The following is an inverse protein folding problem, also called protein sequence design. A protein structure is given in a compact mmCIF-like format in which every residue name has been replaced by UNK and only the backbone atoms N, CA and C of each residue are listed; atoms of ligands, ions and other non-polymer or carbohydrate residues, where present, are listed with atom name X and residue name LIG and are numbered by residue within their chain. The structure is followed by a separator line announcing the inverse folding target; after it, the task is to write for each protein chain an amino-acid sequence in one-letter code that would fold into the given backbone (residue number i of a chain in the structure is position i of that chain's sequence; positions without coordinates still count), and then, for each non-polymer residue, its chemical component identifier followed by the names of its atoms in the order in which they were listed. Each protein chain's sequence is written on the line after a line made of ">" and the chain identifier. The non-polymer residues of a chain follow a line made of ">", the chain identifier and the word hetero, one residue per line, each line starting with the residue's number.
data_IF_558957939567
#
_entry.id   IF_558957939567
#
_cell.length_a   1.000
_cell.length_b   1.000
_cell.length_c   1.000
_cell.angle_alpha   90.00
_cell.angle_beta   90.00
_cell.angle_gamma   90.00
#
_symmetry.space_group_name_H-M   'P 1'
#
loop_
_entity.id
_entity.type
_entity.pdbx_description
1 polymer ?
#
# COMPACT_ATOMS: atom_id res chain seq x y z
N UNK A 1 33.53 -33.26 -13.59
CA UNK A 1 33.69 -34.26 -12.09
C UNK A 1 32.09 -33.17 -11.43
N UNK A 2 31.38 -33.44 -11.67
CA UNK A 2 29.97 -32.55 -10.62
C UNK A 2 30.48 -32.98 -9.18
N UNK A 3 30.05 -31.91 -8.61
CA UNK A 3 30.10 -32.39 -7.21
C UNK A 3 28.63 -32.02 -6.70
N UNK A 4 27.98 -31.86 -6.66
CA UNK A 4 26.73 -32.40 -6.20
C UNK A 4 26.19 -32.17 -4.74
N UNK A 5 26.37 -31.43 -3.80
CA UNK A 5 26.44 -31.09 -2.36
C UNK A 5 25.10 -30.78 -2.18
N UNK A 6 24.76 -32.34 -1.26
CA UNK A 6 23.21 -32.13 -0.86
C UNK A 6 23.30 -31.37 0.34
N UNK A 7 23.03 -30.48 0.75
CA UNK A 7 22.92 -30.04 1.97
C UNK A 7 21.61 -30.41 2.65
N UNK A 8 21.19 -31.36 3.70
CA UNK A 8 19.80 -31.60 4.23
C UNK A 8 19.46 -30.51 5.31
N UNK A 9 18.31 -29.72 5.64
CA UNK A 9 18.11 -28.61 6.77
C UNK A 9 17.45 -29.62 7.91
N UNK A 10 18.10 -29.40 8.55
CA UNK A 10 17.79 -29.64 10.35
C UNK A 10 17.05 -28.68 10.91
N UNK A 11 15.31 -29.16 10.68
CA UNK A 11 14.14 -28.29 11.49
C UNK A 11 14.60 -28.58 13.14
N UNK A 12 14.66 -27.99 13.80
CA UNK A 12 14.89 -27.86 15.14
C UNK A 12 13.46 -27.41 16.08
N UNK A 13 12.32 -27.75 16.25
CA UNK A 13 11.39 -26.79 17.14
C UNK A 13 12.07 -27.17 18.67
N UNK A 14 12.45 -25.64 19.15
CA UNK A 14 11.84 -26.07 21.03
C UNK A 14 11.02 -24.91 20.98
N UNK A 15 9.89 -25.66 21.76
CA UNK A 15 8.19 -24.47 21.95
C UNK A 15 8.75 -24.10 23.43
N UNK A 16 8.75 -22.70 23.88
CA UNK A 16 8.69 -22.36 25.24
C UNK A 16 8.97 -20.70 25.11
N UNK A 17 8.38 -20.09 25.41
CA UNK A 17 7.60 -18.64 25.63
C UNK A 17 9.77 -17.50 25.14
N UNK A 18 8.73 -16.68 24.56
CA UNK A 18 9.82 -15.48 23.95
C UNK A 18 10.89 -16.11 23.04
N UNK A 19 10.83 -16.78 21.96
CA UNK A 19 12.19 -17.46 21.41
C UNK A 19 12.17 -16.89 20.01
N UNK A 20 13.02 -15.75 19.55
CA UNK A 20 13.24 -15.63 18.22
C UNK A 20 13.82 -17.12 17.27
N UNK A 21 12.83 -17.39 16.41
CA UNK A 21 12.79 -18.53 16.01
C UNK A 21 13.23 -18.13 14.36
N UNK A 22 14.60 -17.86 14.64
CA UNK A 22 15.30 -17.89 12.85
C UNK A 22 14.72 -19.12 11.99
N UNK A 23 14.22 -18.93 11.38
CA UNK A 23 13.89 -19.87 10.24
C UNK A 23 14.75 -19.54 8.81
N UNK A 24 16.18 -20.56 8.29
CA UNK A 24 16.76 -20.96 7.53
C UNK A 24 15.87 -21.50 6.57
N UNK A 25 15.55 -20.98 5.36
CA UNK A 25 15.53 -21.65 4.49
C UNK A 25 17.01 -21.30 3.31
N UNK A 26 17.00 -22.77 3.02
CA UNK A 26 18.30 -22.79 1.93
C UNK A 26 17.62 -22.58 0.65
N UNK A 27 18.19 -21.59 -0.37
CA UNK A 27 17.47 -21.94 -1.66
C UNK A 27 18.31 -22.30 -2.91
N UNK A 28 18.16 -23.59 -3.39
CA UNK A 28 18.97 -24.17 -4.61
C UNK A 28 19.21 -23.30 -5.84
N UNK A 29 19.46 -21.47 -5.68
CA UNK A 29 19.85 -21.03 -6.74
C UNK A 29 21.23 -21.01 -7.19
N UNK A 30 21.41 -20.74 -8.37
CA UNK A 30 22.64 -20.56 -9.50
C UNK A 30 23.30 -19.10 -8.61
N UNK A 31 24.49 -19.51 -8.13
CA UNK A 31 25.56 -18.51 -7.28
C UNK A 31 25.38 -17.34 -8.54
N UNK A 32 25.08 -16.49 -8.41
CA UNK A 32 25.17 -14.89 -8.95
C UNK A 32 25.68 -14.05 -8.24
N UNK A 33 26.17 -14.81 -7.09
CA UNK A 33 26.35 -13.65 -6.33
C UNK A 33 24.92 -12.55 -5.59
N UNK A 34 24.31 -12.72 -5.23
CA UNK A 34 23.17 -11.90 -4.74
C UNK A 34 23.11 -12.37 -3.39
N UNK A 35 22.99 -11.55 -1.94
CA UNK A 35 22.75 -11.96 -0.67
C UNK A 35 21.63 -12.91 -0.86
N UNK A 36 21.85 -13.52 0.73
CA UNK A 36 20.21 -14.58 0.52
C UNK A 36 19.66 -13.65 1.58
N UNK A 37 18.72 -13.32 1.85
CA UNK A 37 17.39 -12.38 2.53
C UNK A 37 17.21 -13.61 4.25
N UNK A 38 17.52 -12.73 4.82
CA UNK A 38 17.44 -13.72 6.49
C UNK A 38 15.64 -13.07 7.59
N UNK A 39 15.25 -13.86 7.36
CA UNK A 39 13.91 -13.58 8.52
C UNK A 39 14.49 -13.58 9.79
N UNK A 40 14.61 -11.97 10.25
CA UNK A 40 15.01 -11.53 11.28
C UNK A 40 13.98 -11.29 12.84
N UNK A 41 12.60 -11.28 12.35
CA UNK A 41 11.38 -11.05 13.02
C UNK A 41 10.06 -11.68 12.67
N UNK A 42 9.25 -12.40 13.56
CA UNK A 42 8.27 -12.61 13.10
C UNK A 42 7.45 -12.33 13.88
N UNK A 43 6.07 -11.93 13.70
CA UNK A 43 5.21 -12.05 14.32
C UNK A 43 4.09 -12.86 14.87
N UNK A 44 2.95 -13.09 16.02
CA UNK A 44 2.29 -13.86 16.51
C UNK A 44 1.14 -13.94 14.90
N UNK A 45 0.31 -15.14 14.30
CA UNK A 45 -0.69 -14.71 13.09
C UNK A 45 -1.75 -14.09 13.89
N UNK A 46 -2.23 -13.43 12.95
CA UNK A 46 -3.84 -12.56 13.35
C UNK A 46 -4.71 -12.82 12.62
N UNK A 47 -5.94 -13.53 13.39
CA UNK A 47 -7.02 -13.83 12.55
C UNK A 47 -7.94 -12.48 12.29
N UNK A 48 -8.33 -12.52 10.77
CA UNK A 48 -9.41 -11.69 9.99
C UNK A 48 -8.41 -10.74 9.85
N UNK A 49 -7.30 -10.93 9.48
CA UNK A 49 -6.50 -10.29 8.55
C UNK A 49 -5.63 -10.89 7.57
N UNK A 50 -5.93 -10.75 6.39
CA UNK A 50 -5.03 -11.46 4.92
C UNK A 50 -3.39 -10.53 4.72
N UNK A 51 -3.40 -9.54 5.79
CA UNK A 51 -2.13 -8.74 5.10
C UNK A 51 -2.26 -7.64 4.13
N UNK A 52 -3.40 -7.89 3.41
CA UNK A 52 -3.86 -6.93 2.00
C UNK A 52 -4.03 -5.79 2.24
N UNK A 53 -4.32 -5.41 3.55
CA UNK A 53 -4.57 -4.03 4.25
C UNK A 53 -3.29 -3.34 5.05
N UNK A 54 -2.72 -3.81 6.07
CA UNK A 54 -1.88 -4.03 6.80
C UNK A 54 -0.95 -2.65 6.29
N UNK A 55 -0.13 -1.94 7.24
CA UNK A 55 0.35 -0.73 7.12
C UNK A 55 1.71 -0.82 8.48
N UNK A 56 2.99 -0.16 8.26
CA UNK A 56 3.92 0.08 9.07
C UNK A 56 4.11 1.62 9.02
N UNK A 57 4.07 1.99 10.36
CA UNK A 57 4.23 3.21 11.25
C UNK A 57 5.68 3.19 11.75
N UNK A 58 6.20 4.57 11.88
CA UNK A 58 7.17 4.36 13.08
C UNK A 58 6.72 5.31 13.78
N UNK A 59 7.09 4.71 15.27
CA UNK A 59 6.41 6.05 16.50
C UNK A 59 8.26 5.81 17.41
N UNK A 60 8.09 7.31 17.45
CA UNK A 60 9.35 7.75 18.28
C UNK A 60 11.03 6.52 18.19
N UNK A 61 10.57 6.24 16.51
CA UNK A 61 11.97 5.20 15.98
C UNK A 61 12.10 3.84 15.93
N UNK A 62 10.66 3.60 16.77
CA UNK A 62 10.31 2.45 16.57
C UNK A 62 9.15 1.74 15.84
N UNK A 63 9.42 0.88 14.82
CA UNK A 63 8.41 0.43 13.75
C UNK A 63 7.16 -0.05 14.15
N UNK A 64 6.01 -0.08 14.21
CA UNK A 64 4.78 -0.48 14.41
C UNK A 64 3.98 -0.96 12.99
N UNK A 65 3.88 -2.31 12.99
CA UNK A 65 2.72 -3.27 12.49
C UNK A 65 0.93 -3.15 12.75
N UNK A 66 0.69 -2.02 11.61
CA UNK A 66 -0.72 -2.03 11.62
C UNK A 66 -1.76 -2.66 11.15
N UNK A 67 -2.63 -3.88 11.80
CA UNK A 67 -3.40 -4.26 11.05
C UNK A 67 -5.09 -4.35 11.62
N UNK A 68 -5.81 -4.55 10.82
CA UNK A 68 -7.12 -4.83 11.09
C UNK A 68 -7.67 -6.06 10.98
N UNK A 69 -8.12 -6.41 12.63
CA UNK A 69 -8.30 -7.43 12.93
C UNK A 69 -9.67 -7.97 13.35
N UNK A 70 -10.00 -9.03 13.37
CA UNK A 70 -11.58 -9.56 13.34
C UNK A 70 -11.62 -10.33 14.84
N UNK A 71 -12.11 -10.12 15.94
CA UNK A 71 -12.50 -10.96 16.94
C UNK A 71 -13.94 -10.91 17.77
N UNK A 72 -14.26 -12.03 17.81
CA UNK A 72 -15.33 -12.36 18.34
C UNK A 72 -17.19 -11.14 17.94
N UNK A 73 -16.64 -10.76 16.81
CA UNK A 73 -17.33 -9.74 15.90
C UNK A 73 -17.14 -8.77 15.87
N UNK A 74 -16.05 -8.38 17.18
CA UNK A 74 -15.73 -6.91 16.65
C UNK A 74 -14.12 -6.95 15.88
N UNK A 75 -14.14 -5.56 14.77
CA UNK A 75 -13.13 -5.28 14.54
C UNK A 75 -12.28 -4.22 14.84
N UNK A 76 -11.46 -4.61 15.19
CA UNK A 76 -9.82 -3.75 15.43
C UNK A 76 -9.12 -2.94 14.58
N UNK A 77 -8.44 -1.76 15.15
CA UNK A 77 -7.15 -1.94 15.01
C UNK A 77 -5.97 -2.33 15.77
N UNK A 78 -4.72 -3.16 15.19
CA UNK A 78 -3.91 -3.86 16.39
C UNK A 78 -2.68 -3.55 15.82
N UNK A 79 -1.99 -2.30 16.65
CA UNK A 79 -0.91 -1.94 16.84
C UNK A 79 0.52 -3.17 17.10
N UNK A 80 1.32 -3.64 16.50
CA UNK A 80 2.48 -4.55 16.85
C UNK A 80 3.53 -3.91 16.58
N UNK A 81 4.55 -3.97 18.08
CA UNK A 81 5.72 -3.56 18.02
C UNK A 81 6.39 -4.29 17.58
N UNK A 82 7.59 -4.12 16.23
CA UNK A 82 8.45 -5.55 15.67
C UNK A 82 9.86 -5.30 16.75
N UNK A 83 10.17 -6.47 16.67
CA UNK A 83 10.83 -7.16 17.80
C UNK A 83 10.02 -7.34 18.90
N UNK A 84 8.61 -6.65 19.18
CA UNK A 84 8.19 -6.69 20.10
C UNK A 84 7.30 -7.26 20.41
N UNK A 85 5.77 -7.13 21.20
CA UNK A 85 4.39 -7.54 21.45
C UNK A 85 3.48 -7.06 20.80
N UNK A 86 2.09 -6.58 21.23
CA UNK A 86 0.82 -5.94 21.09
C UNK A 86 1.12 -4.55 21.92
N UNK A 87 1.70 -3.18 21.11
CA UNK A 87 1.33 -2.34 21.97
C UNK A 87 -0.19 -2.10 21.94
N UNK A 88 -1.02 -1.57 21.05
CA UNK A 88 -2.60 -1.20 21.76
C UNK A 88 -3.55 -2.43 20.60
N UNK A 89 -4.87 -2.31 21.13
CA UNK A 89 -5.99 -2.43 20.31
C UNK A 89 -7.35 -1.80 20.46
N UNK A 90 -7.06 -1.10 19.13
CA UNK A 90 -8.24 -0.18 19.40
C UNK A 90 -9.43 -0.43 18.22
N UNK A 91 -11.10 -0.86 19.10
CA UNK A 91 -12.02 -1.33 18.27
C UNK A 91 -12.38 -0.08 17.33
N UNK A 92 -12.95 -0.69 16.04
CA UNK A 92 -13.38 0.13 15.05
C UNK A 92 -14.81 0.50 15.36
N UNK A 93 -15.05 2.06 16.04
CA UNK A 93 -16.09 2.62 16.40
C UNK A 93 -17.27 2.78 14.91
N UNK A 94 -18.29 2.26 15.37
CA UNK A 94 -19.61 2.18 14.30
C UNK A 94 -19.86 3.59 14.41
N UNK A 95 -19.50 4.93 13.70
CA UNK A 95 -19.92 6.29 14.46
C UNK A 95 -21.37 6.96 14.53
N UNK A 96 -21.52 7.82 15.26
CA UNK A 96 -22.58 8.26 15.89
C UNK A 96 -23.93 7.92 15.03
N UNK A 97 -23.72 7.67 13.70
CA UNK A 97 -25.31 7.25 12.93
C UNK A 97 -25.76 5.90 13.16
N UNK A 98 -24.85 4.75 13.40
CA UNK A 98 -25.52 3.61 13.62
C UNK A 98 -26.12 3.40 15.05
N UNK A 99 -27.46 3.82 14.73
CA UNK A 99 -28.57 3.29 15.66
C UNK A 99 -28.14 1.88 16.17
N UNK A 100 -28.04 2.14 17.93
CA UNK A 100 -28.12 0.62 18.50
C UNK A 100 -29.04 -0.09 17.74
N UNK A 101 -28.98 -1.43 17.45
CA UNK A 101 -29.78 -2.10 16.42
C UNK A 101 -30.78 -2.43 17.65
N UNK A 102 -32.12 -2.24 17.54
CA UNK A 102 -33.23 -2.43 18.60
C UNK A 102 -33.45 -3.98 18.85
N UNK A 103 -33.02 -3.88 20.30
CA UNK A 103 -33.10 -5.23 21.14
C UNK A 103 -34.28 -5.60 21.28
N UNK A 104 -34.98 -5.95 20.09
CA UNK A 104 -35.90 -6.91 19.94
C UNK A 104 -35.85 -8.39 19.18
N UNK A 105 -35.91 -9.39 19.89
CA UNK A 105 -35.91 -10.23 19.79
C UNK A 105 -36.60 -11.14 18.63
N UNK A 106 -35.79 -11.73 17.77
CA UNK A 106 -35.48 -13.72 17.86
C UNK A 106 -34.48 -13.87 16.49
N UNK A 107 -33.62 -14.30 16.94
CA UNK A 107 -32.90 -15.06 15.90
C UNK A 107 -31.69 -14.35 15.47
N UNK A 108 -30.79 -14.29 16.37
CA UNK A 108 -29.33 -13.80 15.90
C UNK A 108 -29.00 -14.04 15.02
N UNK A 109 -28.76 -13.09 13.40
CA UNK A 109 -27.57 -13.40 12.97
C UNK A 109 -27.11 -12.31 13.59
N UNK A 110 -25.39 -13.02 13.91
CA UNK A 110 -24.26 -12.66 14.29
C UNK A 110 -24.19 -11.39 13.63
N UNK A 111 -23.89 -10.19 14.09
CA UNK A 111 -23.68 -8.74 14.15
C UNK A 111 -22.25 -9.20 13.32
N UNK A 112 -22.20 -9.15 11.91
CA UNK A 112 -20.59 -9.82 11.03
C UNK A 112 -20.12 -8.20 11.13
N UNK A 113 -18.67 -8.99 11.85
CA UNK A 113 -18.47 -7.66 12.39
C UNK A 113 -17.69 -6.78 10.74
N UNK A 114 -18.16 -5.32 11.22
CA UNK A 114 -17.91 -4.55 10.10
C UNK A 114 -17.12 -4.41 9.39
N UNK A 115 -17.14 -4.78 7.90
CA UNK A 115 -15.89 -5.26 7.22
C UNK A 115 -15.44 -3.35 6.85
N UNK A 116 -14.40 -3.45 6.48
CA UNK A 116 -13.31 -2.12 7.02
C UNK A 116 -12.67 -2.24 5.34
N UNK A 117 -12.01 -1.05 5.42
CA UNK A 117 -11.03 -0.84 4.22
C UNK A 117 -9.37 -1.22 4.88
N UNK A 118 -7.95 -1.31 3.02
CA UNK A 118 -7.01 -1.46 4.15
C UNK A 118 -6.68 0.00 5.48
N UNK A 119 -5.66 -0.51 5.62
CA UNK A 119 -5.52 1.28 6.50
C UNK A 119 -4.61 1.78 5.72
N UNK A 120 -4.22 3.43 6.44
CA UNK A 120 -3.20 3.93 5.52
C UNK A 120 -2.93 5.00 6.80
N UNK A 121 -1.43 5.18 6.88
CA UNK A 121 -0.93 6.15 7.62
C UNK A 121 -0.21 7.31 7.19
N UNK A 122 -0.25 8.69 8.34
CA UNK A 122 0.39 9.58 7.16
C UNK A 122 0.37 10.69 8.80
N UNK A 123 0.92 11.53 8.51
CA UNK A 123 1.11 12.83 9.18
C UNK A 123 -0.26 13.55 9.82
N UNK A 124 -0.78 13.62 10.84
CA UNK A 124 -1.92 14.95 10.19
C UNK A 124 -2.20 15.61 11.62
N UNK A 125 -2.01 17.31 10.93
CA UNK A 125 -1.68 18.38 12.55
C UNK A 125 0.07 17.92 13.48
N UNK A 126 0.63 17.30 12.20
CA UNK A 126 1.93 16.83 12.84
C UNK A 126 1.95 15.65 13.68
N UNK A 127 1.14 15.16 13.73
CA UNK A 127 0.74 13.56 14.72
C UNK A 127 0.73 12.33 13.69
N UNK A 128 1.50 11.27 13.88
CA UNK A 128 1.16 10.13 13.13
C UNK A 128 -0.28 9.56 13.56
N UNK A 129 -0.70 9.31 12.26
CA UNK A 129 -2.06 8.89 12.48
C UNK A 129 -2.34 7.27 11.89
N UNK A 130 -3.24 6.05 12.03
CA UNK A 130 -4.11 5.34 10.70
C UNK A 130 -5.25 5.58 10.66
N UNK A 131 -5.70 5.46 9.59
CA UNK A 131 -6.73 6.02 8.75
C UNK A 131 -7.29 4.86 8.31
N UNK A 132 -8.74 4.65 7.95
CA UNK A 132 -9.51 3.73 7.85
C UNK A 132 -11.05 3.90 6.96
N UNK A 133 -11.60 3.51 6.27
CA UNK A 133 -12.95 3.27 5.96
C UNK A 133 -13.60 2.09 6.55
N UNK A 134 -15.05 2.32 7.53
CA UNK A 134 -15.91 1.10 7.37
C UNK A 134 -17.13 1.23 5.71
N UNK A 135 -17.22 -0.49 5.71
CA UNK A 135 -18.88 -0.52 4.77
C UNK A 135 -19.52 -0.05 4.99
N UNK A 136 -19.89 0.07 6.08
CA UNK A 136 -21.13 1.63 6.68
C UNK A 136 -21.10 2.77 6.20
N UNK A 137 -20.08 3.08 5.63
CA UNK A 137 -19.48 4.65 5.19
C UNK A 137 -19.22 5.95 6.05
N UNK A 138 -18.55 4.72 7.16
CA UNK A 138 -17.77 5.71 8.62
C UNK A 138 -16.48 5.79 7.80
N UNK A 139 -15.41 7.06 7.92
CA UNK A 139 -14.29 7.41 7.89
C UNK A 139 -13.79 7.24 9.80
N UNK A 140 -12.88 6.69 10.14
CA UNK A 140 -11.98 6.18 11.03
C UNK A 140 -10.67 7.09 11.58
N UNK A 141 -10.27 7.56 12.40
CA UNK A 141 -8.73 8.02 12.35
C UNK A 141 -8.36 7.57 13.39
N UNK A 142 -7.01 6.87 13.87
CA UNK A 142 -6.73 6.88 15.40
C UNK A 142 -5.09 7.78 15.05
N UNK A 143 -4.82 7.85 16.57
CA UNK A 143 -3.88 8.09 16.93
C UNK A 143 -2.42 6.83 16.61
N UNK A 144 -1.30 7.10 15.81
CA UNK A 144 -1.05 5.14 15.91
C UNK A 144 -0.17 5.17 16.99
N UNK A 145 0.54 6.19 18.02
CA UNK A 145 0.93 6.40 19.03
C UNK A 145 0.19 4.85 20.27
N UNK A 146 -1.28 5.36 20.41
CA UNK A 146 -2.19 4.45 21.38
C UNK A 146 -3.22 4.17 20.97
N UNK A 147 -3.24 4.30 19.98
CA UNK A 147 -4.69 3.67 19.04
C UNK A 147 -5.98 4.54 19.61
N UNK A 148 -5.43 5.67 20.47
CA UNK A 148 -6.83 6.81 20.90
C UNK A 148 -7.79 7.06 19.65
N UNK A 149 -8.71 7.04 19.29
CA UNK A 149 -9.83 7.29 18.39
C UNK A 149 -9.79 9.27 18.15
N UNK A 150 -9.36 9.85 17.42
CA UNK A 150 -9.40 11.13 16.91
C UNK A 150 -10.59 11.58 17.06
N UNK A 151 -11.23 11.04 15.51
CA UNK A 151 -12.22 11.19 15.14
C UNK A 151 -13.28 10.50 14.26
N UNK A 152 -14.47 10.39 13.97
CA UNK A 152 -14.80 9.42 13.40
C UNK A 152 -16.17 10.36 12.60
N UNK A 153 -15.90 9.84 11.16
CA UNK A 153 -16.56 11.41 10.33
C UNK A 153 -17.49 10.50 9.39
N UNK A 154 -18.99 10.65 8.58
CA UNK A 154 -19.45 10.12 7.74
C UNK A 154 -19.39 10.46 6.32
N UNK A 155 -19.02 9.28 5.45
CA UNK A 155 -18.28 9.56 4.34
C UNK A 155 -19.92 9.94 3.07
N UNK A 156 -20.82 10.22 3.97
CA UNK A 156 -22.14 10.17 2.85
C UNK A 156 -22.67 9.19 2.09
N UNK A 157 -21.60 8.22 2.12
CA UNK A 157 -22.25 6.84 1.76
C UNK A 157 -21.72 5.72 2.30
N UNK A 158 -22.01 4.19 1.35
CA UNK A 158 -21.07 3.09 1.53
C UNK A 158 -19.42 3.23 1.28
N UNK A 159 -18.56 2.88 2.10
CA UNK A 159 -17.03 2.85 1.60
C UNK A 159 -16.80 1.53 1.51
N UNK A 160 -15.18 0.84 0.65
CA UNK A 160 -14.95 -0.01 1.17
C UNK A 160 -13.34 -0.07 0.44
N UNK A 161 -13.11 1.06 0.32
CA UNK A 161 -11.61 1.55 -0.41
C UNK A 161 -10.88 1.87 0.88
N UNK A 162 -9.46 1.70 0.34
CA UNK A 162 -8.64 2.24 1.75
C UNK A 162 -8.72 3.93 1.24
N UNK A 163 -8.64 4.85 2.38
CA UNK A 163 -8.63 6.49 2.51
C UNK A 163 -7.17 6.88 2.00
N UNK A 164 -7.02 8.13 1.59
CA UNK A 164 -5.59 8.65 1.14
C UNK A 164 -5.48 9.56 2.06
N UNK A 165 -4.24 10.46 2.36
CA UNK A 165 -3.63 11.24 3.20
C UNK A 165 -2.70 12.05 2.93
N UNK A 166 -2.97 13.54 2.48
CA UNK A 166 -1.60 14.61 1.76
C UNK A 166 -2.61 15.70 1.61
N UNK A 167 -1.79 16.42 1.80
CA UNK A 167 -2.07 18.25 1.14
C UNK A 167 -2.87 18.45 0.13
N UNK A 168 -4.07 18.23 0.43
CA UNK A 168 -5.04 18.04 -0.72
C UNK A 168 -5.45 19.74 -1.35
N UNK A 169 -5.23 20.79 -0.50
CA UNK A 169 -5.69 22.22 -0.83
C UNK A 169 -4.80 23.03 -0.93
N UNK A 170 -4.21 22.52 -0.43
CA UNK A 170 -2.22 23.45 -0.93
C UNK A 170 -2.04 24.45 0.11
N UNK A 171 -2.40 24.08 1.16
CA UNK A 171 -2.16 25.28 2.38
C UNK A 171 -1.16 24.82 3.08
N UNK A 172 -0.44 23.47 3.23
CA UNK A 172 0.56 23.02 3.56
C UNK A 172 0.40 21.63 4.93
N UNK A 173 -0.69 21.86 5.85
CA UNK A 173 -1.38 20.78 6.40
C UNK A 173 -1.95 20.05 5.46
N UNK A 174 -1.60 18.35 6.25
CA UNK A 174 -2.51 16.92 5.07
C UNK A 174 -3.94 16.83 5.47
N UNK A 175 -4.95 16.56 5.19
CA UNK A 175 -6.08 15.67 4.64
C UNK A 175 -6.30 14.31 4.59
N UNK A 176 -7.13 13.84 5.20
CA UNK A 176 -7.55 12.53 5.13
C UNK A 176 -8.65 12.55 3.81
N UNK A 177 -8.36 11.82 2.60
CA UNK A 177 -9.79 11.74 2.02
C UNK A 177 -10.14 10.65 1.78
N UNK A 178 -11.74 10.02 2.44
CA UNK A 178 -12.54 9.12 2.02
C UNK A 178 -13.75 9.32 1.06
N UNK A 179 -13.47 8.56 -0.04
CA UNK A 179 -14.62 8.06 -0.68
C UNK A 179 -15.89 7.43 -1.07
N UNK A 180 -17.13 7.38 -0.75
CA UNK A 180 -18.47 6.42 -1.02
C UNK A 180 -18.42 5.44 -2.78
N UNK A 181 -18.85 4.38 -2.45
CA UNK A 181 -19.22 3.84 -3.84
C UNK A 181 -20.38 4.54 -4.13
N UNK A 182 -21.17 5.59 -4.16
CA UNK A 182 -21.68 6.23 -4.77
C UNK A 182 -21.54 7.37 -5.30
N UNK A 183 -19.85 7.89 -4.98
CA UNK A 183 -19.68 9.00 -6.09
C UNK A 183 -18.95 9.90 -5.18
N UNK A 184 -19.06 10.02 -3.78
CA UNK A 184 -18.96 11.06 -2.89
C UNK A 184 -17.82 11.04 -2.74
N UNK A 185 -16.85 12.32 -2.59
CA UNK A 185 -15.64 12.30 -1.62
C UNK A 185 -15.56 13.53 -1.37
N UNK A 186 -14.88 13.27 0.07
CA UNK A 186 -14.57 13.82 1.70
C UNK A 186 -13.09 13.77 2.09
N UNK A 187 -12.83 15.41 2.13
CA UNK A 187 -11.69 15.62 2.46
C UNK A 187 -11.98 16.30 4.00
N UNK A 188 -11.24 16.06 4.76
CA UNK A 188 -11.23 16.00 6.20
C UNK A 188 -10.02 16.90 6.58
N UNK A 189 -9.91 17.72 7.45
CA UNK A 189 -8.58 18.66 8.49
C UNK A 189 -8.43 17.58 9.49
N UNK A 190 -7.18 17.87 10.56
CA UNK A 190 -7.09 17.03 11.67
C UNK A 190 -7.91 16.62 12.44
N UNK A 191 -8.44 17.93 12.52
CA UNK A 191 -9.47 17.85 13.57
C UNK A 191 -10.97 16.90 12.97
N UNK A 192 -11.27 16.81 11.77
CA UNK A 192 -12.03 15.64 11.00
C UNK A 192 -13.20 16.48 10.68
N UNK A 193 -13.25 18.05 10.82
CA UNK A 193 -14.07 18.78 10.26
C UNK A 193 -13.94 19.08 8.11
N UNK A 194 -14.72 18.94 7.42
CA UNK A 194 -14.84 19.06 6.28
C UNK A 194 -13.99 20.46 6.01
N UNK A 195 -13.03 20.07 4.49
CA UNK A 195 -12.48 20.78 3.54
C UNK A 195 -13.22 21.11 2.65
N UNK A 196 -13.33 19.95 1.74
CA UNK A 196 -14.19 20.11 1.00
C UNK A 196 -15.40 18.53 0.96
N UNK A 197 -16.59 18.31 0.53
CA UNK A 197 -17.14 17.38 -0.13
C UNK A 197 -17.74 17.39 -1.06
N UNK A 198 -17.71 16.62 -1.97
CA UNK A 198 -18.19 17.08 -3.32
C UNK A 198 -18.40 15.24 -4.16
N UNK A 199 -19.64 15.20 -4.76
CA UNK A 199 -20.18 14.25 -6.13
C UNK A 199 -20.01 13.91 -6.94
N UNK A 200 -18.91 13.18 -7.61
CA UNK A 200 -18.59 13.14 -8.69
C UNK A 200 -19.77 12.30 -10.16
N UNK A 201 -20.84 12.10 -9.20
CA UNK A 201 -22.10 11.25 -10.42
C UNK A 201 -21.26 10.06 -10.77
N UNK A 202 -20.95 9.32 -10.38
CA UNK A 202 -20.56 8.20 -10.60
C UNK A 202 -19.63 7.44 -9.64
N UNK A 203 -20.09 5.90 -9.85
CA UNK A 203 -19.40 5.18 -8.31
C UNK A 203 -18.13 5.10 -8.54
N UNK A 204 -17.22 5.08 -7.36
CA UNK A 204 -16.01 5.10 -6.56
C UNK A 204 -15.42 3.60 -6.41
N UNK A 205 -14.83 3.15 -6.98
CA UNK A 205 -14.49 1.67 -6.79
C UNK A 205 -12.67 1.12 -6.57
N UNK A 206 -11.62 2.39 -6.31
CA UNK A 206 -10.94 2.64 -6.18
C UNK A 206 -10.02 3.38 -5.42
N UNK A 207 -8.78 3.26 -4.26
CA UNK A 207 -8.39 4.12 -3.40
C UNK A 207 -8.25 5.49 -4.04
N UNK A 208 -8.98 6.60 -3.36
CA UNK A 208 -8.55 8.00 -3.84
C UNK A 208 -6.72 8.23 -3.89
N UNK A 209 -6.50 9.30 -4.65
CA UNK A 209 -5.13 9.78 -4.64
C UNK A 209 -5.12 11.17 -4.47
N UNK A 210 -4.41 11.37 -2.64
CA UNK A 210 -4.00 12.91 -2.84
C UNK A 210 -2.70 12.84 -3.87
N UNK A 211 -3.07 14.42 -4.39
CA UNK A 211 -2.13 14.91 -5.35
C UNK A 211 -1.48 15.84 -4.99
N UNK A 212 0.12 15.41 -4.88
CA UNK A 212 0.84 17.26 -4.22
C UNK A 212 1.87 17.36 -5.66
N UNK A 213 1.46 18.43 -5.83
CA UNK A 213 2.23 19.44 -6.92
C UNK A 213 3.48 20.75 -6.61
N UNK A 214 3.74 20.43 -5.16
CA UNK A 214 4.89 21.06 -4.03
C UNK A 214 6.37 20.72 -5.12
N UNK A 215 6.36 19.76 -5.70
CA UNK A 215 7.66 19.53 -6.35
C UNK A 215 8.31 20.01 -7.81
N UNK A 216 7.31 20.62 -8.25
CA UNK A 216 7.38 20.99 -9.97
C UNK A 216 6.69 22.48 -10.07
N UNK A 217 7.41 23.59 -9.43
CA UNK A 217 7.82 24.55 -10.09
C UNK A 217 7.69 24.95 -11.28
N UNK A 218 7.71 24.51 -12.59
CA UNK A 218 8.35 24.08 -13.83
C UNK A 218 7.06 24.90 -14.77
N UNK A 219 5.88 24.56 -14.67
CA UNK A 219 4.66 24.96 -15.12
C UNK A 219 4.03 26.23 -14.85
N UNK A 220 4.38 27.60 -15.13
CA UNK A 220 3.92 28.77 -14.66
C UNK A 220 2.34 28.33 -14.51
N UNK A 221 1.79 28.57 -14.01
CA UNK A 221 -0.35 29.04 -13.35
C UNK A 221 -0.80 27.90 -13.27
N UNK A 222 -0.97 27.81 -11.69
CA UNK A 222 -2.63 27.47 -11.07
C UNK A 222 -2.78 25.80 -11.26
N UNK A 223 -1.39 25.52 -11.12
CA UNK A 223 -1.53 23.42 -10.77
C UNK A 223 -1.32 23.87 -9.19
N UNK A 224 -2.69 23.29 -8.68
CA UNK A 224 -2.96 23.22 -6.99
C UNK A 224 -3.15 21.92 -6.77
N UNK A 225 -2.55 21.31 -5.66
CA UNK A 225 -2.50 20.25 -5.11
C UNK A 225 -4.52 19.72 -5.16
N UNK A 226 -4.57 18.44 -4.79
CA UNK A 226 -5.93 18.15 -5.11
C UNK A 226 -6.40 16.54 -5.09
N UNK A 227 -7.27 16.04 -5.54
CA UNK A 227 -8.14 14.85 -5.21
C UNK A 227 -8.07 14.06 -6.57
N UNK A 228 -6.93 12.90 -7.18
CA UNK A 228 -7.70 11.87 -8.00
C UNK A 228 -8.59 10.65 -7.62
N UNK A 229 -9.41 10.33 -8.19
CA UNK A 229 -10.61 9.20 -8.34
C UNK A 229 -10.66 8.87 -9.76
N UNK A 230 -11.00 7.40 -9.75
CA UNK A 230 -11.22 6.84 -10.53
C UNK A 230 -12.76 6.47 -10.04
N UNK A 231 -13.73 6.65 -11.46
CA UNK A 231 -14.51 6.18 -11.60
C UNK A 231 -15.13 5.24 -12.38
N UNK A 232 -16.33 4.33 -12.27
CA UNK A 232 -16.69 3.26 -13.01
C UNK A 232 -18.51 3.21 -13.52
N UNK A 233 -18.51 3.53 -14.58
CA UNK A 233 -20.45 3.27 -14.89
C UNK A 233 -19.94 2.35 -16.13
N UNK A 234 -20.52 1.15 -15.72
CA UNK A 234 -20.02 -0.24 -16.15
C UNK A 234 -18.69 -0.67 -16.85
N UNK A 235 -18.51 -0.97 -18.15
CA UNK A 235 -17.39 -1.25 -18.07
C UNK A 235 -16.63 0.61 -18.79
N UNK A 236 -17.09 0.99 -18.67
CA UNK A 236 -16.44 2.64 -18.70
C UNK A 236 -15.75 3.14 -17.47
N UNK A 237 -14.18 3.72 -17.79
CA UNK A 237 -14.17 4.08 -16.66
C UNK A 237 -13.15 5.29 -17.07
N UNK A 238 -13.34 6.52 -15.79
CA UNK A 238 -12.69 7.57 -15.90
C UNK A 238 -11.99 8.18 -14.72
N UNK A 239 -10.93 8.45 -15.37
CA UNK A 239 -10.13 8.97 -14.20
C UNK A 239 -10.59 10.53 -14.33
N UNK A 240 -10.51 11.07 -12.69
CA UNK A 240 -11.06 12.25 -12.61
C UNK A 240 -10.40 13.15 -11.21
N UNK A 241 -9.48 14.54 -11.98
CA UNK A 241 -9.17 15.34 -11.09
C UNK A 241 -10.01 16.29 -9.96
N UNK A 242 -9.66 16.23 -8.74
CA UNK A 242 -10.41 17.45 -8.04
C UNK A 242 -9.46 18.10 -7.80
N UNK A 243 -9.67 20.03 -7.79
CA UNK A 243 -9.25 20.67 -6.80
C UNK A 243 -9.62 20.59 -5.29
N UNK A 244 -8.52 21.79 -4.85
CA UNK A 244 -8.62 22.01 -2.93
C UNK A 244 -10.15 22.29 -2.64
N UNK A 245 -10.98 23.16 -3.68
CA UNK A 245 -11.85 23.25 -3.30
C UNK A 245 -12.99 21.38 -3.62
N UNK A 246 -12.71 20.68 -4.29
CA UNK A 246 -13.37 19.66 -4.81
C UNK A 246 -14.35 20.08 -5.92
N UNK A 247 -13.95 21.02 -6.80
CA UNK A 247 -14.53 20.92 -8.03
C UNK A 247 -13.82 20.19 -8.91
N UNK A 248 -13.99 19.68 -10.03
CA UNK A 248 -13.60 18.88 -11.06
C UNK A 248 -12.72 19.76 -11.83
N UNK A 249 -11.54 19.65 -12.03
CA UNK A 249 -10.57 20.07 -13.35
C UNK A 249 -10.79 19.83 -14.47
N UNK A 250 -10.28 18.23 -14.37
CA UNK A 250 -10.53 17.61 -15.68
C UNK A 250 -11.14 16.34 -15.70
N UNK A 251 -11.50 15.62 -16.89
CA UNK A 251 -11.68 14.00 -16.76
C UNK A 251 -10.91 13.64 -18.09
N UNK A 252 -10.46 12.19 -17.80
CA UNK A 252 -9.82 11.90 -18.57
C UNK A 252 -10.68 9.93 -18.84
N UNK A 253 -10.49 9.99 -20.03
CA UNK A 253 -11.05 8.14 -20.43
C UNK A 253 -9.83 7.42 -20.82
N UNK A 254 -9.28 6.22 -19.50
CA UNK A 254 -7.83 5.75 -20.10
C UNK A 254 -8.46 4.59 -20.76
N UNK A 255 -7.70 4.16 -21.76
CA UNK A 255 -7.43 3.36 -22.84
C UNK A 255 -7.72 1.94 -21.69
N UNK A 256 -7.15 2.12 -20.61
CA UNK A 256 -6.75 0.93 -19.74
C UNK A 256 -8.19 0.85 -18.71
N UNK A 257 -8.39 -0.39 -18.45
CA UNK A 257 -9.67 -0.64 -16.99
C UNK A 257 -8.54 -0.24 -15.87
N UNK A 258 -8.49 0.31 -15.02
CA UNK A 258 -7.01 0.92 -13.91
C UNK A 258 -7.31 -0.21 -12.71
N UNK A 259 -6.75 -1.68 -12.55
CA UNK A 259 -6.56 -2.24 -11.41
C UNK A 259 -5.60 -1.29 -10.65
N UNK A 260 -4.50 -1.17 -10.53
CA UNK A 260 -3.84 -0.32 -9.32
C UNK A 260 -3.23 1.34 -10.12
N UNK A 261 -2.68 2.24 -9.63
CA UNK A 261 -2.53 3.67 -9.77
C UNK A 261 -1.82 4.41 -8.94
N UNK A 262 -0.83 4.89 -9.12
CA UNK A 262 0.23 5.96 -8.56
C UNK A 262 0.65 7.21 -9.24
N UNK A 263 0.32 8.17 -8.24
CA UNK A 263 1.44 9.64 -9.04
C UNK A 263 2.91 9.11 -8.84
N UNK A 264 3.85 9.59 -9.75
CA UNK A 264 5.35 9.55 -10.05
C UNK A 264 5.80 11.29 -10.77
N UNK A 265 6.88 11.69 -10.36
CA UNK A 265 7.19 12.34 -10.14
C UNK A 265 8.53 12.78 -11.64
N UNK A 266 7.71 13.12 -12.82
CA UNK A 266 8.80 12.58 -14.02
C UNK A 266 9.34 14.18 -14.11
N UNK A 267 10.63 14.44 -14.83
CA UNK A 267 11.03 16.35 -15.23
C UNK A 267 9.99 16.90 -15.97
N UNK A 268 9.13 16.28 -16.91
CA UNK A 268 8.34 16.97 -17.51
C UNK A 268 6.76 17.53 -16.31
N UNK A 269 6.91 17.16 -15.05
CA UNK A 269 5.31 17.11 -14.72
C UNK A 269 5.31 16.07 -13.61
N UNK A 270 4.77 16.46 -12.87
CA UNK A 270 3.55 14.94 -12.12
C UNK A 270 2.78 13.80 -13.24
N UNK A 271 2.63 12.70 -13.07
CA UNK A 271 2.13 12.07 -13.74
C UNK A 271 1.09 11.07 -12.61
N UNK A 272 0.03 10.39 -13.56
CA UNK A 272 -0.72 9.33 -12.70
C UNK A 272 -0.29 8.30 -13.99
N UNK A 273 0.52 7.13 -13.56
CA UNK A 273 0.65 6.09 -13.76
C UNK A 273 -0.13 4.75 -13.45
N UNK A 274 -1.18 4.53 -14.52
CA UNK A 274 -2.15 3.53 -14.24
C UNK A 274 -2.05 2.13 -14.93
N UNK A 275 -2.23 1.17 -14.01
CA UNK A 275 -1.81 -0.15 -14.72
C UNK A 275 -3.28 -0.88 -15.37
N UNK A 276 -2.81 -1.55 -16.16
CA UNK A 276 -4.63 -2.41 -16.37
C UNK A 276 -4.67 -3.89 -16.36
N UNK A 277 -5.98 -3.96 -16.43
CA UNK A 277 -6.22 -5.63 -16.08
C UNK A 277 -5.70 -6.40 -17.55
N UNK A 278 -5.67 -5.56 -18.70
CA UNK A 278 -5.27 -5.94 -20.26
C UNK A 278 -3.97 -6.37 -20.41
N UNK A 279 -2.68 -5.72 -19.66
CA UNK A 279 -1.34 -5.90 -19.49
C UNK A 279 -0.94 -4.28 -20.11
N UNK A 280 -1.43 -3.75 -19.92
CA UNK A 280 -0.98 -2.45 -20.46
C UNK A 280 -0.54 -1.14 -19.17
N UNK A 281 0.09 -0.75 -19.43
CA UNK A 281 0.46 0.40 -18.33
C UNK A 281 -0.12 1.77 -19.29
N UNK A 282 -0.45 2.77 -18.84
CA UNK A 282 -0.74 3.94 -19.11
C UNK A 282 -0.43 5.24 -18.48
N UNK A 283 0.02 6.63 -18.72
CA UNK A 283 0.43 7.52 -18.25
C UNK A 283 -0.79 8.54 -18.71
N UNK A 284 -0.97 9.23 -17.12
CA UNK A 284 -1.55 10.72 -17.74
C UNK A 284 -1.14 11.68 -17.08
N UNK A 285 -1.05 13.05 -18.06
CA UNK A 285 -0.62 14.11 -17.28
C UNK A 285 -1.35 14.87 -15.93
N UNK A 286 -1.12 14.96 -15.14
CA UNK A 286 -1.53 15.14 -13.94
C UNK A 286 -2.00 16.83 -14.06
N UNK A 287 -1.59 17.78 -15.07
CA UNK A 287 -1.84 19.58 -15.39
C UNK A 287 -3.47 19.40 -15.89
N UNK A 288 -3.59 18.35 -17.02
CA UNK A 288 -4.94 18.12 -17.69
C UNK A 288 -4.90 17.01 -18.27
N UNK A 289 -4.90 15.77 -17.64
CA UNK A 289 -5.48 14.73 -18.10
C UNK A 289 -5.14 13.59 -19.25
N UNK A 290 -4.09 14.51 -20.24
CA UNK A 290 -3.90 13.85 -21.34
C UNK A 290 -2.76 12.96 -21.07
N UNK A 291 -2.94 12.03 -22.01
CA UNK A 291 -2.00 10.34 -22.19
C UNK A 291 -0.84 11.18 -22.84
N UNK A 292 0.07 10.81 -21.92
CA UNK A 292 1.83 10.57 -22.32
C UNK A 292 2.14 9.91 -22.97
N UNK A 293 1.96 8.29 -22.61
CA UNK A 293 1.83 6.83 -23.25
C UNK A 293 1.09 6.13 -22.71
N UNK A 294 1.23 5.06 -24.30
CA UNK A 294 0.47 3.85 -23.26
C UNK A 294 1.62 2.63 -23.88
N UNK A 295 1.55 1.96 -23.02
CA UNK A 295 2.61 0.53 -23.52
C UNK A 295 2.31 -0.51 -22.84
N UNK A 296 2.16 -1.76 -24.11
CA UNK A 296 1.60 -3.37 -23.64
C UNK A 296 3.26 -3.81 -22.93
N UNK A 297 2.82 -4.38 -21.90
CA UNK A 297 4.01 -5.15 -21.09
C UNK A 297 4.05 -6.78 -21.39
N UNK A 298 2.61 -7.06 -21.79
CA UNK A 298 2.40 -8.51 -22.58
C UNK A 298 2.14 -9.14 -20.84
N UNK A 299 1.98 -8.45 -19.49
CA UNK A 299 2.18 -9.33 -18.70
C UNK A 299 1.01 -9.02 -17.96
N UNK A 300 0.24 -9.69 -17.30
CA UNK A 300 -1.53 -9.46 -16.96
C UNK A 300 -1.51 -10.06 -15.23
N UNK A 301 -2.39 -9.36 -14.35
CA UNK A 301 -2.24 -7.93 -14.67
C UNK A 301 -1.27 -7.38 -14.14
N UNK A 302 -1.47 -5.71 -14.66
CA UNK A 302 -0.30 -4.67 -14.37
C UNK A 302 -0.35 -4.02 -12.66
N UNK A 303 0.18 -4.20 -11.74
CA UNK A 303 1.24 -3.68 -10.74
C UNK A 303 1.77 -2.63 -10.97
N UNK A 304 1.36 -1.78 -10.43
CA UNK A 304 2.19 -0.46 -10.55
C UNK A 304 2.52 0.08 -8.85
N UNK A 305 3.81 0.05 -8.97
CA UNK A 305 4.35 0.27 -8.00
C UNK A 305 5.15 1.76 -7.57
N UNK A 306 6.17 1.29 -6.49
CA UNK A 306 6.66 3.27 -6.29
C UNK A 306 7.44 3.48 -7.89
N UNK A 307 7.72 4.84 -7.86
CA UNK A 307 8.51 5.59 -9.03
C UNK A 307 9.80 5.89 -8.03
N UNK A 308 10.83 5.59 -8.60
CA UNK A 308 12.03 6.53 -8.34
C UNK A 308 12.60 7.44 -9.46
N UNK A 309 13.36 8.16 -8.82
CA UNK A 309 14.24 9.00 -10.36
C UNK A 309 14.14 8.08 -11.77
N UNK A 310 13.03 9.37 -12.33
CA UNK A 310 12.90 8.64 -13.64
C UNK A 310 12.45 7.31 -14.28
N UNK A 311 12.10 6.55 -13.29
CA UNK A 311 11.47 5.28 -13.46
C UNK A 311 10.17 5.51 -12.79
N UNK A 312 8.95 4.08 -13.11
CA UNK A 312 8.42 3.95 -12.59
C UNK A 312 8.43 1.85 -12.16
N UNK A 313 8.46 1.36 -11.62
CA UNK A 313 8.25 0.05 -11.13
C UNK A 313 7.08 -0.66 -11.00
N UNK A 314 6.66 -1.85 -11.93
CA UNK A 314 5.87 -2.52 -11.89
C UNK A 314 5.81 -4.16 -12.03
N UNK A 315 4.81 -4.83 -11.24
CA UNK A 315 4.57 -5.89 -11.12
C UNK A 315 3.75 -6.77 -12.15
N UNK A 316 4.31 -7.78 -12.85
CA UNK A 316 3.39 -8.37 -13.71
C UNK A 316 3.20 -10.16 -13.34
N UNK A 317 2.49 -10.68 -14.09
CA UNK A 317 2.66 -11.93 -14.25
C UNK A 317 4.19 -12.79 -14.12
N UNK A 318 5.17 -12.90 -12.90
CA UNK A 318 6.36 -13.55 -12.75
C UNK A 318 7.21 -12.73 -13.34
N UNK A 319 6.88 -11.05 -13.24
CA UNK A 319 8.24 -10.70 -13.87
C UNK A 319 7.77 -9.12 -13.11
N UNK A 320 9.07 -8.02 -12.94
CA UNK A 320 9.07 -6.59 -12.41
C UNK A 320 10.04 -6.01 -13.64
N UNK A 321 9.28 -5.10 -14.24
CA UNK A 321 9.54 -3.76 -14.72
C UNK A 321 9.81 -2.74 -14.14
N UNK A 322 10.81 -1.32 -15.00
CA UNK A 322 11.29 -0.16 -14.80
C UNK A 322 11.12 -0.22 -16.14
N UNK A 323 10.07 0.84 -16.35
CA UNK A 323 9.43 1.80 -17.03
C UNK A 323 10.02 3.04 -17.06
N UNK A 324 10.70 4.03 -17.82
CA UNK A 324 10.69 5.20 -17.94
C UNK A 324 9.93 6.61 -17.88
N UNK A 325 9.32 7.20 -16.91
CA UNK A 325 8.76 7.99 -16.96
C UNK A 325 8.35 9.17 -17.90
N UNK A 326 9.14 9.01 -18.89
CA UNK A 326 9.37 10.33 -19.54
C UNK A 326 8.65 10.00 -21.03
N UNK A 327 8.68 8.23 -21.71
CA UNK A 327 8.63 8.00 -22.79
C UNK A 327 8.01 6.30 -22.85
N UNK A 328 8.00 5.70 -21.60
CA UNK A 328 7.19 4.82 -21.50
C UNK A 328 8.38 3.30 -21.86
N UNK A 329 9.64 3.52 -22.64
CA UNK A 329 10.77 2.77 -23.00
C UNK A 329 10.91 1.69 -21.72
N UNK A 330 11.28 0.68 -21.89
CA UNK A 330 11.20 -0.53 -20.33
C UNK A 330 12.70 -0.05 -20.63
N UNK A 331 13.49 -0.03 -19.43
CA UNK A 331 14.60 0.06 -19.15
C UNK A 331 15.63 -1.28 -18.85
N UNK A 332 14.66 -2.11 -17.98
CA UNK A 332 15.01 -3.18 -17.98
C UNK A 332 13.64 -4.45 -17.34
N UNK A 333 13.74 -5.23 -17.70
CA UNK A 333 12.34 -6.78 -17.15
C UNK A 333 13.76 -7.43 -16.12
N UNK A 334 13.10 -8.03 -15.01
CA UNK A 334 13.59 -9.11 -14.21
C UNK A 334 12.65 -10.30 -14.32
N UNK A 335 12.94 -11.51 -14.22
CA UNK A 335 12.21 -12.82 -13.86
C UNK A 335 12.31 -13.34 -12.73
N UNK A 336 10.97 -13.61 -11.99
CA UNK A 336 11.31 -14.19 -10.91
C UNK A 336 11.38 -15.86 -11.26
N UNK A 337 10.92 -16.33 -11.92
CA UNK A 337 10.90 -17.76 -12.29
C UNK A 337 9.98 -18.61 -12.18
N UNK A 338 8.84 -18.21 -12.05
CA UNK A 338 7.56 -18.78 -12.31
C UNK A 338 6.34 -17.74 -13.23
N UNK A 339 4.88 -18.00 -13.18
CA UNK A 339 4.16 -17.11 -13.39
C UNK A 339 3.45 -16.57 -11.90
N UNK A 340 3.72 -16.66 -11.15
CA UNK A 340 3.05 -16.14 -10.09
C UNK A 340 2.73 -14.45 -10.34
N UNK A 341 1.45 -13.76 -9.56
CA UNK A 341 1.76 -12.53 -9.59
C UNK A 341 2.22 -12.13 -8.37
N UNK A 342 3.46 -11.17 -9.47
CA UNK A 342 4.26 -9.92 -8.69
C UNK A 342 3.14 -9.06 -8.07
N UNK A 343 3.70 -8.67 -6.64
CA UNK A 343 2.68 -7.38 -5.83
C UNK A 343 3.38 -5.82 -6.48
N UNK A 344 2.70 -5.17 -6.10
CA UNK A 344 3.34 -4.33 -6.56
C UNK A 344 4.31 -3.33 -6.25
N UNK A 345 5.58 -3.27 -6.87
CA UNK A 345 7.37 -3.06 -6.27
C UNK A 345 7.31 -1.93 -5.47
N UNK A 346 8.10 -2.10 -4.40
CA UNK A 346 8.31 -0.82 -3.47
C UNK A 346 9.94 -0.30 -3.58
N UNK A 347 9.81 0.77 -3.39
CA UNK A 347 11.33 1.30 -3.30
C UNK A 347 12.00 1.65 -1.36
N UNK A 348 12.94 0.94 -1.06
CA UNK A 348 13.47 0.99 0.21
C UNK A 348 15.36 1.56 0.41
N UNK A 349 15.57 1.85 0.87
CA UNK A 349 16.85 2.05 1.50
C UNK A 349 17.57 0.66 2.04
N UNK A 350 18.27 0.09 1.83
CA UNK A 350 18.69 -1.05 1.63
C UNK A 350 19.91 -1.45 1.93
N UNK A 351 20.44 -2.36 3.07
CA UNK A 351 21.91 -2.17 2.77
C UNK A 351 23.12 -1.57 3.04
N UNK A 352 22.29 -0.38 3.83
CA UNK A 352 23.58 0.51 4.16
C UNK A 352 23.64 1.92 2.79
N UNK A 353 23.12 1.59 1.95
CA UNK A 353 23.57 2.67 0.78
C UNK A 353 22.17 3.87 0.76
N UNK A 354 22.74 4.64 0.06
CA UNK A 354 22.07 6.58 0.59
C UNK A 354 21.11 6.22 -1.02
N UNK A 355 20.74 5.48 -1.68
CA UNK A 355 19.81 4.98 -2.49
C UNK A 355 18.68 3.90 -2.85
N UNK A 356 17.60 4.43 -2.82
CA UNK A 356 16.49 3.62 -2.89
C UNK A 356 16.98 2.18 -3.71
N UNK A 357 16.59 1.36 -3.53
CA UNK A 357 16.45 0.09 -4.10
C UNK A 357 15.10 -0.91 -5.20
N UNK A 358 14.92 -1.09 -5.90
CA UNK A 358 13.45 -1.64 -6.32
C UNK A 358 13.27 -3.08 -5.26
N UNK A 359 12.45 -3.34 -4.28
CA UNK A 359 11.84 -4.64 -4.16
C UNK A 359 10.42 -4.68 -4.82
N UNK A 360 10.83 -6.25 -5.16
CA UNK A 360 9.49 -7.20 -5.28
C UNK A 360 9.61 -8.25 -4.90
N UNK A 361 8.18 -8.34 -4.24
CA UNK A 361 7.71 -9.96 -3.62
C UNK A 361 6.36 -10.50 -4.68
N UNK A 362 6.29 -11.61 -4.75
CA UNK A 362 4.97 -12.27 -5.95
C UNK A 362 4.16 -12.77 -4.52
N UNK A 363 3.09 -13.44 -4.64
CA UNK A 363 2.48 -13.94 -4.46
C UNK A 363 3.00 -15.72 -3.32
N UNK A 364 3.66 -15.67 -3.68
CA UNK A 364 4.48 -17.37 -3.40
C UNK A 364 5.07 -16.92 -2.22
N UNK A 365 5.41 -15.17 -1.72
CA UNK A 365 6.59 -15.09 -1.17
C UNK A 365 7.75 -14.99 -1.20
N UNK A 366 8.10 -15.26 -2.58
CA UNK A 366 9.69 -15.14 -3.25
C UNK A 366 9.68 -13.56 -3.03
N UNK A 367 11.10 -13.10 -2.48
CA UNK A 367 11.64 -11.74 -3.08
C UNK A 367 12.55 -12.04 -3.62
N UNK A 368 12.91 -10.44 -4.26
CA UNK A 368 13.82 -9.61 -5.33
C UNK A 368 14.34 -8.48 -4.81
N UNK A 369 15.55 -8.13 -4.40
CA UNK A 369 16.24 -6.58 -4.22
C UNK A 369 16.65 -7.00 -5.53
N UNK A 370 16.50 -5.26 -6.01
CA UNK A 370 17.01 -4.97 -7.58
C UNK A 370 17.69 -3.74 -7.54
N UNK A 371 18.97 -3.79 -7.75
CA UNK A 371 19.38 -2.40 -8.37
C UNK A 371 18.92 -1.84 -9.47
N UNK A 372 19.29 -0.15 -9.77
CA UNK A 372 18.82 0.51 -10.63
C UNK A 372 19.09 -0.05 -12.00
N UNK A 373 19.65 -1.49 -12.20
CA UNK A 373 20.02 -1.29 -13.52
C UNK A 373 19.33 -3.03 -13.51
N UNK A 374 18.19 -3.38 -12.70
CA UNK A 374 17.31 -4.61 -12.95
C UNK A 374 18.59 -5.81 -12.37
N UNK A 375 19.64 -5.26 -11.60
CA UNK A 375 21.04 -6.80 -11.32
C UNK A 375 20.04 -7.35 -9.96
N UNK A 376 19.47 -8.64 -9.83
CA UNK A 376 19.32 -9.04 -8.61
C UNK A 376 20.39 -8.69 -7.68
N UNK A 377 20.16 -8.03 -6.45
CA UNK A 377 21.47 -7.56 -5.88
C UNK A 377 20.88 -8.71 -3.86
N UNK A 378 19.99 -9.18 -3.73
CA UNK A 378 19.36 -9.88 -2.77
C UNK A 378 17.98 -10.51 -3.44
N UNK A 379 17.89 -12.05 -2.63
CA UNK A 379 16.58 -12.69 -2.95
C UNK A 379 16.74 -13.68 -1.78
N UNK A 380 15.21 -14.17 -1.53
CA UNK A 380 14.58 -14.74 -0.26
C UNK A 380 13.10 -15.24 -0.51
N UNK A 381 12.97 -15.31 0.56
CA UNK A 381 10.79 -16.20 0.18
C UNK A 381 10.74 -15.92 1.64
N UNK A 382 9.31 -15.70 2.19
CA UNK A 382 8.92 -15.79 3.37
C UNK A 382 8.33 -17.22 3.69
N UNK A 383 7.88 -17.69 2.68
CA UNK A 383 7.48 -18.98 2.55
C UNK A 383 5.86 -19.05 2.78
N UNK A 384 5.79 -17.94 2.68
CA UNK A 384 3.83 -17.83 3.28
C UNK A 384 3.32 -17.04 1.77
N UNK A 385 1.90 -17.00 1.11
CA UNK A 385 1.49 -16.24 0.68
C UNK A 385 1.42 -14.53 1.26
N UNK A 386 1.79 -13.82 0.42
CA UNK A 386 1.57 -12.21 0.64
C UNK A 386 0.56 -11.34 -0.55
N UNK A 387 -0.25 -11.09 -0.06
CA UNK A 387 -1.16 -9.73 -1.04
C UNK A 387 -0.54 -8.82 -0.87
N UNK A 388 0.10 -8.16 -0.41
CA UNK A 388 0.35 -6.58 -0.14
C UNK A 388 1.93 -6.40 -0.61
N UNK A 389 2.56 -4.82 -0.97
CA UNK A 389 3.67 -4.71 -1.48
C UNK A 389 4.54 -4.25 0.16
N UNK A 390 5.47 -4.81 -0.41
CA UNK A 390 6.73 -4.45 0.81
C UNK A 390 6.83 -3.37 1.09
N UNK A 391 6.99 -3.29 2.72
CA UNK A 391 7.28 -2.25 3.80
C UNK A 391 8.26 -2.15 4.13
N UNK A 392 8.64 -0.69 4.98
CA UNK A 392 10.64 -0.50 5.06
C UNK A 392 10.46 0.08 6.56
N UNK A 393 11.46 0.03 7.21
CA UNK A 393 11.47 0.35 8.40
C UNK A 393 12.83 -0.23 9.56
N UNK A 394 13.78 0.23 10.01
CA UNK A 394 14.77 0.23 10.88
C UNK A 394 13.84 -0.72 12.11
N UNK A 395 14.44 -2.23 11.74
CA UNK A 395 13.90 -3.00 12.65
C UNK A 395 15.13 -3.19 13.77
N UNK A 396 16.17 -3.49 13.20
CA UNK A 396 17.27 -3.85 14.08
C UNK A 396 17.83 -2.85 14.86
N UNK A 397 17.85 -1.17 14.65
CA UNK A 397 18.43 -0.17 15.06
C UNK A 397 19.87 0.25 14.39
N UNK A 398 20.15 -0.43 13.51
CA UNK A 398 21.50 -0.14 12.73
C UNK A 398 21.14 0.85 11.73
N UNK A 399 20.34 1.61 11.68
CA UNK A 399 20.19 2.82 10.67
C UNK A 399 20.03 2.29 9.32
N UNK A 400 19.97 0.94 9.00
CA UNK A 400 19.08 0.51 7.78
C UNK A 400 17.85 -0.27 7.82
N UNK A 401 17.12 0.09 6.97
CA UNK A 401 15.56 -0.68 6.62
C UNK A 401 15.76 -1.90 6.47
N UNK A 402 15.02 -2.74 6.95
CA UNK A 402 14.36 -4.19 6.68
C UNK A 402 12.99 -3.48 6.06
N UNK A 403 13.29 -5.12 5.44
CA UNK A 403 12.05 -5.32 4.60
C UNK A 403 10.53 -5.89 5.48
N UNK A 404 9.38 -5.31 5.75
CA UNK A 404 8.46 -5.67 6.41
C UNK A 404 6.87 -5.99 5.31
N UNK A 405 6.71 -7.36 5.46
CA UNK A 405 5.67 -7.91 4.73
C UNK A 405 4.72 -8.47 5.76
N UNK A 406 3.33 -8.70 5.55
CA UNK A 406 2.35 -9.50 6.27
C UNK A 406 1.75 -10.58 5.41
N UNK A 407 1.61 -11.66 5.93
CA UNK A 407 1.52 -13.41 5.06
C UNK A 407 -0.04 -13.12 4.93
N UNK A 408 -0.61 -14.06 4.82
CA UNK A 408 -2.41 -14.07 4.10
C UNK A 408 -2.78 -14.75 5.53
N UNK A 409 -2.24 -15.06 6.58
CA UNK A 409 -2.37 -15.88 7.85
C UNK A 409 -2.70 -14.37 9.14
N UNK A 410 -1.89 -12.85 8.32
CA UNK A 410 -1.90 -11.97 9.19
C UNK A 410 -0.59 -12.03 9.88
N UNK A 411 0.34 -12.76 9.59
CA UNK A 411 1.80 -12.96 10.09
C UNK A 411 2.59 -11.39 10.01
N UNK A 412 3.42 -10.35 10.07
CA UNK A 412 4.55 -9.79 10.05
C UNK A 412 5.29 -10.59 9.92
N UNK A 413 6.30 -10.11 9.36
CA UNK A 413 7.50 -10.68 8.91
C UNK A 413 8.44 -9.72 8.38
N UNK A 414 9.53 -9.13 9.23
CA UNK A 414 10.66 -8.69 8.83
C UNK A 414 11.78 -9.25 8.29
N UNK A 415 12.78 -8.55 7.35
CA UNK A 415 13.45 -9.33 6.79
C UNK A 415 14.80 -8.70 6.44
N UNK A 416 15.70 -9.08 6.65
CA UNK A 416 17.31 -8.51 6.53
C UNK A 416 17.58 -8.65 5.28
N UNK A 417 18.50 -7.92 4.81
CA UNK A 417 18.88 -8.33 3.02
C UNK A 417 20.52 -7.81 2.96
N UNK A 418 20.66 -7.23 4.53
CA UNK A 418 22.43 -6.50 4.36
C UNK A 418 23.28 -7.89 4.10
N UNK A 419 24.36 -7.41 3.76
CA UNK A 419 25.89 -8.58 3.86
C UNK A 419 26.32 -9.30 5.64
#
# INVERSE_FOLDING_TARGET
>A
MDRRVLFASLILFAGGAAGVGVALFAFVGVDDGATEAEIVWESDPVTGDDGSGAVVATMDGDPLVLQSVAANGTRSVRATAVGGGVEWTSPVGTGAGGGAAPADGDGGEAVEAAETSGLVTGTLGGEQVVALTTRSGSLVVFDADDGSERFVVDTGGRSAVRPAIGDVDGDGDAEVVAVSTSGGVLAVDAGGDPVFQSDVGAPIERRPLAIDFSGNKASGDDVTNGVAVVTADGDEHAVRLLDGDGDVRWTATPSVTPLSWRQADSQNGPILALGGTNGNLETLEVADGSTRYEIGLQDLPVAVGDAGPGRVYVGGSGSVWAVSLLDGEVSWKQQFGGDTRVNAPSLGVLGGGDEADPVAINREGDLLVLNRNGGVTARGSVGAVVYASPQFADVTGDGTDELIVVTEDGTAVAVDVSD
#
